data_IF_247367212463
#
_entry.id   IF_247367212463
#
_cell.length_a   1.000
_cell.length_b   1.000
_cell.length_c   1.000
_cell.angle_alpha   90.00
_cell.angle_beta   90.00
_cell.angle_gamma   90.00
#
_symmetry.space_group_name_H-M   'P 1'
#
loop_
_entity.id
_entity.type
_entity.pdbx_description
1 polymer ?
#
# COMPACT_ATOMS: atom_id res chain seq x y z
N UNK A 1 43.01 37.98 24.76
CA UNK A 1 42.20 37.28 25.88
C UNK A 1 42.63 36.07 26.17
N UNK A 2 43.68 35.84 26.72
CA UNK A 2 44.13 34.33 27.47
C UNK A 2 43.43 33.41 28.10
N UNK A 3 41.92 33.11 27.77
CA UNK A 3 41.43 32.62 28.73
C UNK A 3 41.50 31.29 27.79
N UNK A 4 41.85 29.94 28.56
CA UNK A 4 41.90 28.62 27.66
C UNK A 4 40.89 28.34 27.95
N UNK A 5 39.70 27.69 27.01
CA UNK A 5 38.47 27.40 27.00
C UNK A 5 38.56 25.39 26.90
N UNK A 6 37.91 25.04 28.45
CA UNK A 6 37.92 23.31 28.02
C UNK A 6 37.43 22.55 26.74
N UNK A 7 38.67 21.62 26.47
CA UNK A 7 38.63 20.96 25.41
C UNK A 7 36.90 20.26 25.70
N UNK A 8 35.96 19.81 24.47
CA UNK A 8 35.16 18.94 24.33
C UNK A 8 35.66 18.12 23.70
N UNK A 9 35.51 16.62 24.70
CA UNK A 9 35.97 15.45 23.74
C UNK A 9 34.80 14.35 23.25
N UNK A 10 33.42 14.79 23.83
CA UNK A 10 32.12 13.70 23.53
C UNK A 10 31.31 15.32 23.48
N UNK A 11 30.24 15.56 22.92
CA UNK A 11 28.98 16.23 22.71
C UNK A 11 28.20 14.84 22.77
N UNK A 12 27.33 14.66 23.80
CA UNK A 12 25.48 13.93 23.59
C UNK A 12 24.77 14.91 23.79
N UNK A 13 24.14 15.16 23.06
CA UNK A 13 22.72 15.89 22.60
C UNK A 13 21.43 15.26 22.05
N UNK A 14 20.13 14.86 22.18
CA UNK A 14 19.31 14.78 21.74
C UNK A 14 18.01 15.90 21.73
N UNK A 15 17.52 16.03 20.35
CA UNK A 15 16.64 17.12 20.15
C UNK A 15 15.05 16.95 20.90
N UNK A 16 14.49 17.63 20.60
CA UNK A 16 12.91 17.65 21.25
C UNK A 16 12.48 16.18 19.86
N UNK A 17 11.24 15.72 20.14
CA UNK A 17 10.99 15.20 19.40
C UNK A 17 9.61 15.47 18.52
N UNK A 18 10.56 16.28 18.05
CA UNK A 18 9.19 17.50 16.85
C UNK A 18 8.31 16.49 16.31
N UNK A 19 8.25 15.42 15.73
CA UNK A 19 7.49 14.02 15.15
C UNK A 19 6.49 13.89 15.43
N UNK A 20 6.59 13.51 17.58
CA UNK A 20 5.66 12.96 18.03
C UNK A 20 4.73 13.84 19.01
N UNK A 21 5.43 15.34 18.61
CA UNK A 21 4.84 16.62 18.91
C UNK A 21 3.67 17.43 17.76
N UNK A 22 4.25 17.27 16.80
CA UNK A 22 3.58 17.89 15.65
C UNK A 22 2.75 16.85 14.98
N UNK A 23 2.69 15.65 15.12
CA UNK A 23 1.51 14.72 14.84
C UNK A 23 0.46 14.80 15.71
N UNK A 24 0.18 15.72 16.89
CA UNK A 24 -1.03 15.26 18.15
C UNK A 24 -1.80 16.32 17.16
N UNK A 25 -3.26 15.74 17.73
CA UNK A 25 -4.17 16.12 16.34
C UNK A 25 -4.54 17.26 17.25
N UNK A 26 -4.36 18.13 18.07
CA UNK A 26 -4.25 19.81 18.31
C UNK A 26 -3.20 20.74 18.73
N UNK A 27 -2.33 19.90 17.87
CA UNK A 27 -1.24 20.70 17.51
C UNK A 27 -1.00 21.56 16.69
N UNK A 28 -0.90 23.27 17.09
CA UNK A 28 -0.93 24.48 15.92
C UNK A 28 0.48 24.83 15.69
N UNK A 29 0.54 25.46 14.42
CA UNK A 29 2.07 25.97 13.53
C UNK A 29 2.37 27.32 14.46
N UNK A 30 1.45 27.58 15.72
CA UNK A 30 2.22 29.11 16.08
C UNK A 30 2.99 28.77 17.09
N UNK A 31 2.42 26.80 17.58
CA UNK A 31 3.39 26.33 19.17
C UNK A 31 4.84 26.26 18.88
N UNK A 32 4.82 25.84 17.02
CA UNK A 32 6.00 25.13 16.77
C UNK A 32 7.31 25.66 16.88
N UNK A 33 7.48 26.63 17.33
CA UNK A 33 8.35 27.64 17.49
C UNK A 33 8.82 27.49 18.95
N UNK A 34 7.90 26.98 19.94
CA UNK A 34 8.22 27.06 21.56
C UNK A 34 8.88 25.34 21.38
N UNK A 35 9.30 24.78 20.25
CA UNK A 35 9.79 23.48 20.32
C UNK A 35 10.93 23.32 19.39
N UNK A 36 11.01 23.97 18.65
CA UNK A 36 12.25 23.68 18.09
C UNK A 36 13.45 24.37 18.62
N UNK A 37 14.26 23.34 19.11
CA UNK A 37 15.36 22.88 19.61
C UNK A 37 17.11 23.68 19.08
N UNK A 38 17.29 24.56 18.53
CA UNK A 38 18.25 25.33 18.03
C UNK A 38 19.54 25.22 18.70
N UNK A 39 19.37 25.47 19.77
CA UNK A 39 20.77 25.15 20.95
C UNK A 39 21.38 23.90 20.63
N UNK A 40 20.43 22.33 21.14
CA UNK A 40 21.35 21.72 21.36
C UNK A 40 21.72 20.76 19.68
N UNK A 41 20.68 21.28 18.62
CA UNK A 41 20.49 21.60 17.13
C UNK A 41 22.14 22.35 16.44
N UNK A 42 22.57 23.30 17.16
CA UNK A 42 23.94 24.19 16.78
C UNK A 42 24.55 23.38 17.45
N UNK A 43 25.07 22.96 18.71
CA UNK A 43 25.93 22.35 19.38
C UNK A 43 26.13 20.77 19.18
N UNK A 44 25.22 20.30 18.53
CA UNK A 44 25.03 18.84 17.87
C UNK A 44 26.12 18.92 16.61
N UNK A 45 25.57 19.91 15.46
CA UNK A 45 25.93 20.31 14.00
C UNK A 45 27.59 20.62 14.30
N UNK A 46 27.91 21.71 15.43
CA UNK A 46 29.46 22.00 15.66
C UNK A 46 30.68 20.70 16.36
N UNK A 47 30.38 19.86 17.01
CA UNK A 47 30.75 18.28 17.19
C UNK A 47 30.67 17.71 16.16
N UNK A 48 29.95 16.98 15.26
CA UNK A 48 30.18 16.59 13.97
C UNK A 48 30.70 17.01 12.75
N UNK A 49 30.91 18.66 12.73
CA UNK A 49 31.54 19.02 11.61
C UNK A 49 33.01 18.80 12.27
N UNK A 50 33.38 18.70 13.59
CA UNK A 50 34.69 18.66 14.20
C UNK A 50 34.90 17.01 14.72
N UNK A 51 34.32 16.63 13.98
CA UNK A 51 34.66 14.55 14.16
C UNK A 51 35.85 14.30 14.30
N UNK A 52 36.79 14.99 13.56
CA UNK A 52 38.33 14.49 14.06
C UNK A 52 38.99 14.51 15.60
N UNK A 53 37.82 15.26 16.16
CA UNK A 53 38.69 15.88 17.67
C UNK A 53 37.67 15.50 18.39
N UNK A 54 35.65 15.86 18.18
CA UNK A 54 35.15 15.64 18.62
C UNK A 54 33.84 14.16 18.58
N UNK A 55 33.80 13.58 19.18
CA UNK A 55 32.84 12.46 19.11
C UNK A 55 31.04 12.77 19.18
N UNK A 56 30.10 13.23 18.25
CA UNK A 56 28.87 13.48 18.30
C UNK A 56 27.99 12.18 18.70
N UNK A 57 27.14 12.14 19.65
CA UNK A 57 26.14 10.92 19.93
C UNK A 57 24.68 11.92 20.36
N UNK A 58 24.28 11.03 19.17
CA UNK A 58 22.43 11.83 19.25
C UNK A 58 21.60 10.91 19.07
N UNK A 59 22.05 9.34 19.78
CA UNK A 59 21.26 7.69 19.72
C UNK A 59 21.74 7.19 21.16
N UNK A 60 20.86 6.87 22.31
CA UNK A 60 21.11 6.34 23.10
C UNK A 60 21.68 5.27 23.22
N UNK A 61 21.23 4.37 21.85
CA UNK A 61 22.05 3.30 21.41
C UNK A 61 23.19 3.02 20.91
N UNK A 62 24.17 4.45 21.18
CA UNK A 62 25.45 4.24 20.54
C UNK A 62 26.19 5.11 22.10
N UNK A 63 25.48 5.05 23.15
CA UNK A 63 26.03 5.53 24.22
C UNK A 63 26.91 4.10 24.91
N UNK A 64 26.55 2.71 25.13
CA UNK A 64 27.39 1.81 25.38
C UNK A 64 28.72 1.44 24.60
N UNK A 65 28.59 1.50 23.16
CA UNK A 65 29.69 1.66 23.19
C UNK A 65 30.88 2.57 22.51
N UNK A 66 30.12 3.52 22.84
CA UNK A 66 31.09 4.82 22.97
C UNK A 66 31.53 5.15 24.10
N UNK A 67 31.12 4.75 25.43
CA UNK A 67 31.07 4.46 26.86
C UNK A 67 32.55 3.41 27.13
N UNK A 68 32.40 2.32 26.53
CA UNK A 68 33.29 1.32 26.27
C UNK A 68 34.84 1.67 25.58
N UNK A 69 34.52 2.46 24.18
CA UNK A 69 35.78 3.08 23.94
C UNK A 69 36.33 3.74 24.55
N UNK A 70 35.60 5.08 25.78
CA UNK A 70 36.48 5.32 26.19
C UNK A 70 37.55 4.81 27.78
N UNK A 71 36.43 4.27 28.22
CA UNK A 71 37.06 2.71 29.49
C UNK A 71 38.38 2.27 28.84
N UNK A 72 38.39 1.68 27.61
CA UNK A 72 39.14 0.57 27.80
C UNK A 72 39.66 0.79 26.54
N UNK A 73 40.08 1.96 25.57
CA UNK A 73 41.15 2.40 24.89
C UNK A 73 41.54 3.79 24.64
N UNK A 74 40.73 4.62 25.88
CA UNK A 74 40.59 5.87 26.11
C UNK A 74 39.97 6.80 24.56
N UNK A 75 39.15 6.45 24.12
CA UNK A 75 38.45 6.77 22.77
C UNK A 75 38.41 6.27 21.61
N UNK A 76 37.41 6.39 20.70
CA UNK A 76 37.38 5.85 19.61
C UNK A 76 37.93 6.16 18.24
N UNK A 77 38.35 5.05 17.46
CA UNK A 77 38.92 5.31 16.55
C UNK A 77 38.49 6.43 15.56
N UNK A 78 39.13 7.03 14.14
CA UNK A 78 38.75 7.91 13.65
C UNK A 78 37.39 7.45 12.73
N UNK A 79 37.50 5.84 12.14
CA UNK A 79 36.03 5.37 11.26
C UNK A 79 35.11 5.45 12.13
N UNK A 80 35.02 5.14 13.70
CA UNK A 80 34.22 5.53 14.15
C UNK A 80 33.63 6.18 14.76
N UNK A 81 34.44 7.38 14.55
CA UNK A 81 34.04 9.08 14.97
C UNK A 81 33.76 9.18 13.43
N UNK A 82 33.75 9.12 12.49
CA UNK A 82 33.41 9.33 11.17
C UNK A 82 31.97 9.06 11.32
N UNK A 83 31.75 7.77 11.60
CA UNK A 83 30.36 7.08 11.90
C UNK A 83 29.37 7.96 12.46
N UNK A 84 29.72 8.23 13.82
CA UNK A 84 28.88 8.48 14.73
C UNK A 84 28.36 10.18 14.18
N UNK A 85 29.68 11.17 13.63
CA UNK A 85 29.16 12.51 12.94
C UNK A 85 28.06 11.98 11.78
N UNK A 86 27.97 11.15 10.78
CA UNK A 86 27.28 11.06 9.96
C UNK A 86 25.79 10.73 10.62
N UNK A 87 25.89 9.77 11.40
CA UNK A 87 25.06 9.48 12.05
C UNK A 87 23.90 10.98 12.35
N UNK A 88 24.86 11.97 13.37
CA UNK A 88 24.26 12.84 13.87
C UNK A 88 24.34 14.22 12.59
N UNK A 89 24.57 14.08 11.30
CA UNK A 89 24.18 14.88 10.40
C UNK A 89 22.89 14.33 10.01
N UNK A 90 23.07 13.28 10.18
CA UNK A 90 21.54 12.40 9.30
C UNK A 90 20.55 12.30 10.52
N UNK A 91 20.50 12.50 11.70
CA UNK A 91 19.80 12.92 12.44
C UNK A 91 18.84 14.66 12.39
N UNK A 92 20.04 15.60 12.34
CA UNK A 92 19.81 16.64 12.26
C UNK A 92 18.66 16.76 10.75
N UNK A 93 19.89 16.56 9.59
CA UNK A 93 18.60 16.47 8.36
C UNK A 93 17.20 15.97 8.76
N UNK A 94 17.16 14.82 9.00
CA UNK A 94 15.71 14.58 9.91
C UNK A 94 15.14 15.42 10.40
N UNK A 95 15.33 15.84 11.51
CA UNK A 95 14.33 16.77 12.30
C UNK A 95 13.93 18.04 11.36
N UNK A 96 14.91 18.77 10.57
CA UNK A 96 15.06 19.72 9.84
C UNK A 96 13.89 19.47 8.83
N UNK A 97 14.09 18.15 8.08
CA UNK A 97 12.79 17.99 7.20
C UNK A 97 11.85 17.68 7.72
N UNK A 98 11.20 17.69 8.90
CA UNK A 98 10.26 17.10 9.67
C UNK A 98 9.69 18.82 9.63
N UNK A 99 10.36 19.69 10.47
CA UNK A 99 9.75 21.25 10.20
C UNK A 99 9.74 21.79 9.33
N UNK A 100 10.04 21.30 7.89
CA UNK A 100 10.36 21.90 7.00
C UNK A 100 8.62 21.54 6.54
N UNK A 101 8.58 19.95 6.52
CA UNK A 101 7.34 19.40 5.94
C UNK A 101 6.13 20.34 6.78
N UNK A 102 6.36 20.06 8.34
CA UNK A 102 5.34 20.52 8.97
C UNK A 102 4.60 22.34 9.04
N UNK A 103 5.82 22.63 8.12
CA UNK A 103 5.73 24.12 7.97
C UNK A 103 5.27 24.61 6.69
N UNK A 104 5.04 23.81 5.57
CA UNK A 104 4.30 23.36 4.61
C UNK A 104 2.54 23.89 4.52
N UNK A 105 2.12 24.77 3.72
CA UNK A 105 0.99 25.14 3.38
C UNK A 105 -0.16 23.80 3.33
N UNK A 106 -0.65 23.24 3.99
CA UNK A 106 -1.96 22.54 4.13
C UNK A 106 -2.18 22.63 2.20
N UNK A 107 -2.40 21.49 2.07
CA UNK A 107 -2.42 21.63 0.43
C UNK A 107 -1.63 21.29 -0.59
N UNK A 108 -0.47 21.84 -0.23
CA UNK A 108 0.96 22.26 -1.16
C UNK A 108 1.30 20.73 -1.52
N UNK A 109 0.79 19.73 -2.19
CA UNK A 109 1.53 18.54 -2.42
C UNK A 109 2.51 18.51 -2.99
N UNK A 110 3.61 19.67 -3.90
CA UNK A 110 4.27 19.03 -4.84
C UNK A 110 5.30 20.28 -5.01
N UNK A 111 6.01 20.59 -4.19
CA UNK A 111 6.88 22.31 -3.43
C UNK A 111 8.64 22.16 -4.61
N UNK A 112 8.57 23.07 -4.88
CA UNK A 112 9.88 23.74 -5.72
C UNK A 112 10.99 21.82 -5.17
N UNK A 113 11.03 22.08 -3.62
CA UNK A 113 12.15 21.38 -2.99
C UNK A 113 11.09 20.16 -2.20
N UNK A 114 10.85 19.31 -2.20
CA UNK A 114 10.66 17.51 -1.26
C UNK A 114 11.88 17.51 -0.76
N UNK A 115 11.52 17.51 0.68
CA UNK A 115 12.60 16.81 1.61
C UNK A 115 11.95 15.61 2.58
N UNK A 116 12.46 14.21 2.03
CA UNK A 116 11.72 13.74 2.52
C UNK A 116 12.99 12.41 3.71
N UNK A 117 12.35 12.25 4.81
CA UNK A 117 13.52 11.69 5.23
C UNK A 117 13.41 10.21 5.82
N UNK A 118 13.40 9.21 5.55
CA UNK A 118 13.31 7.63 5.69
C UNK A 118 14.08 6.79 6.52
N UNK A 119 13.39 6.91 7.77
CA UNK A 119 14.31 5.58 8.89
C UNK A 119 13.84 4.35 8.34
N UNK A 120 15.08 3.42 8.02
CA UNK A 120 15.51 1.83 8.39
C UNK A 120 14.30 1.29 9.54
N UNK A 121 13.08 0.45 8.68
CA UNK A 121 12.59 -0.34 10.14
C UNK A 121 13.28 -1.89 10.29
N UNK A 122 12.95 -1.96 8.94
CA UNK A 122 14.15 -3.59 8.86
C UNK A 122 15.08 -3.54 7.91
N UNK A 123 15.65 -4.84 7.92
CA UNK A 123 16.54 -5.37 6.59
C UNK A 123 15.49 -6.41 6.17
N UNK A 124 15.22 -6.86 4.72
CA UNK A 124 14.90 -7.83 4.35
C UNK A 124 15.76 -8.84 3.67
N UNK A 125 15.32 -9.92 3.44
CA UNK A 125 16.40 -10.78 2.80
C UNK A 125 16.80 -10.74 1.86
N UNK A 126 15.76 -10.43 0.78
CA UNK A 126 16.14 -10.04 -0.59
C UNK A 126 15.16 -8.85 -1.35
N UNK A 127 15.59 -8.37 -2.31
CA UNK A 127 14.09 -7.37 -3.09
C UNK A 127 13.26 -8.30 -3.71
N UNK A 128 12.75 -7.55 -4.79
CA UNK A 128 11.94 -8.53 -5.63
C UNK A 128 12.88 -9.08 -6.34
N UNK A 129 13.81 -9.62 -6.10
CA UNK A 129 14.65 -10.76 -6.67
C UNK A 129 16.19 -11.26 -5.88
N UNK A 130 16.22 -12.29 -5.28
CA UNK A 130 17.21 -13.12 -4.43
C UNK A 130 18.57 -12.45 -4.49
N UNK A 131 18.91 -11.64 -5.33
CA UNK A 131 20.09 -11.08 -5.65
C UNK A 131 20.36 -9.78 -5.40
N UNK A 132 19.17 -8.88 -5.15
CA UNK A 132 18.95 -7.64 -4.62
C UNK A 132 18.70 -8.02 -3.60
N UNK A 133 19.71 -6.80 -2.45
CA UNK A 133 19.84 -5.94 -1.38
C UNK A 133 18.55 -5.55 -1.13
N UNK A 134 17.86 -5.29 -0.29
CA UNK A 134 16.31 -4.70 0.70
C UNK A 134 16.05 -4.49 1.39
N UNK A 135 15.42 -3.38 2.16
CA UNK A 135 15.18 -3.12 3.33
C UNK A 135 13.53 -2.55 3.23
N UNK A 136 12.88 -2.43 4.07
CA UNK A 136 12.37 -1.77 4.44
C UNK A 136 12.41 -0.02 5.79
N UNK A 137 11.58 0.41 5.13
CA UNK A 137 11.79 2.61 5.44
C UNK A 137 10.61 2.76 6.00
N UNK A 138 10.27 3.75 6.93
CA UNK A 138 9.26 4.34 7.19
C UNK A 138 9.97 5.74 7.24
N UNK A 139 8.79 7.02 7.06
CA UNK A 139 8.79 8.25 7.11
C UNK A 139 9.32 8.60 8.45
N UNK A 140 10.07 9.36 8.05
CA UNK A 140 11.06 9.82 9.99
C UNK A 140 9.63 10.77 10.67
N UNK A 141 9.76 10.43 11.97
CA UNK A 141 8.39 11.96 11.84
C UNK A 141 6.87 11.51 11.84
N UNK A 142 6.34 10.49 11.29
CA UNK A 142 4.93 10.31 10.44
C UNK A 142 4.20 9.29 11.76
N UNK A 143 3.54 9.40 12.42
CA UNK A 143 2.91 8.45 13.31
C UNK A 143 3.02 7.11 12.90
N UNK A 144 2.95 5.76 12.82
CA UNK A 144 2.93 4.43 12.77
C UNK A 144 1.56 4.28 12.10
N UNK A 145 1.62 3.99 10.58
CA UNK A 145 0.49 3.80 9.86
C UNK A 145 0.49 2.62 8.96
N UNK A 146 -0.19 1.84 8.65
CA UNK A 146 -0.13 1.04 7.30
C UNK A 146 0.39 -0.31 7.71
N UNK A 147 1.46 -0.51 7.03
CA UNK A 147 2.49 -1.83 7.33
C UNK A 147 3.44 -1.57 8.18
N UNK A 148 4.05 -0.03 8.18
CA UNK A 148 4.96 0.18 9.71
C UNK A 148 4.08 0.33 10.96
N UNK A 149 3.05 0.07 11.14
CA UNK A 149 1.88 -0.64 12.37
C UNK A 149 1.81 -1.63 12.38
N UNK A 150 2.03 -2.54 11.49
CA UNK A 150 1.52 -3.76 11.55
C UNK A 150 2.38 -4.62 12.36
N UNK A 151 1.81 -6.05 13.07
CA UNK A 151 1.70 -6.53 13.95
C UNK A 151 1.32 -7.83 13.64
N UNK A 152 3.32 -8.76 13.51
CA UNK A 152 3.05 -9.86 13.21
C UNK A 152 2.84 -11.13 14.25
N UNK A 153 1.82 -11.64 14.49
CA UNK A 153 1.61 -12.46 15.21
C UNK A 153 2.53 -13.73 14.96
N UNK A 154 2.68 -14.42 13.83
CA UNK A 154 3.09 -15.58 13.32
C UNK A 154 3.49 -15.76 12.69
N UNK A 155 4.56 -16.61 11.69
CA UNK A 155 5.15 -17.00 10.21
C UNK A 155 6.66 -16.01 10.85
N UNK A 156 6.90 -17.06 9.38
CA UNK A 156 8.57 -15.97 8.86
C UNK A 156 8.35 -14.38 8.49
N UNK A 157 9.59 -14.07 8.43
CA UNK A 157 10.02 -12.48 8.47
C UNK A 157 9.47 -12.41 7.23
N UNK A 158 8.59 -11.27 6.75
CA UNK A 158 8.12 -10.32 5.31
C UNK A 158 9.58 -10.44 4.84
N UNK A 159 9.61 -10.47 3.42
CA UNK A 159 10.30 -10.34 2.48
C UNK A 159 9.34 -9.29 1.47
N UNK A 160 10.41 -8.65 0.30
CA UNK A 160 9.77 -7.59 -0.25
C UNK A 160 8.43 -7.56 -0.47
N UNK A 161 8.22 -8.95 -1.50
CA UNK A 161 7.09 -9.34 -2.56
C UNK A 161 6.31 -9.49 -1.47
N UNK A 162 5.97 -9.94 -0.23
CA UNK A 162 5.18 -10.25 0.76
C UNK A 162 4.93 -8.61 1.22
N UNK A 163 5.55 -7.77 1.58
CA UNK A 163 5.19 -6.29 1.41
C UNK A 163 4.08 -5.72 0.70
N UNK A 164 4.88 -5.78 -0.47
CA UNK A 164 3.80 -5.74 -1.46
C UNK A 164 2.52 -6.02 -2.16
N UNK A 165 2.19 -7.09 -1.51
CA UNK A 165 1.08 -8.29 -1.31
C UNK A 165 0.38 -7.94 -0.10
N UNK A 166 0.72 -7.77 0.65
CA UNK A 166 0.24 -6.92 1.84
C UNK A 166 -0.61 -5.79 1.82
N UNK A 167 -0.01 -4.96 0.82
CA UNK A 167 0.01 -3.36 1.05
C UNK A 167 -1.48 -3.82 0.18
N UNK A 168 -1.51 -4.46 -1.17
CA UNK A 168 -2.60 -4.13 -2.38
C UNK A 168 -3.68 -4.47 -1.87
N UNK A 169 -3.45 -6.02 -0.73
CA UNK A 169 -4.68 -6.94 -0.22
C UNK A 169 -5.24 -6.23 0.50
N UNK A 170 -4.99 -5.54 1.46
CA UNK A 170 -5.37 -4.82 2.68
C UNK A 170 -6.22 -3.57 1.77
N UNK A 171 -5.21 -2.67 1.18
CA UNK A 171 -6.37 -1.65 0.60
C UNK A 171 -7.44 -1.65 0.07
N UNK A 172 -7.08 -2.78 -1.04
CA UNK A 172 -8.42 -3.57 -1.73
C UNK A 172 -9.31 -3.82 -0.88
N UNK A 173 -9.25 -4.47 0.15
CA UNK A 173 -10.06 -5.13 1.09
C UNK A 173 -10.61 -4.07 1.87
N UNK A 174 -10.01 -2.63 2.16
CA UNK A 174 -10.99 -1.40 2.71
C UNK A 174 -11.91 -0.49 1.75
N UNK A 175 -11.51 -0.83 0.72
CA UNK A 175 -12.47 -0.50 -0.37
C UNK A 175 -14.15 -1.09 0.11
N UNK A 176 -14.26 -1.59 0.58
CA UNK A 176 -15.18 -2.30 1.04
C UNK A 176 -16.02 -1.86 2.65
N UNK A 177 -17.60 -1.64 2.34
CA UNK A 177 -18.05 -1.77 3.98
C UNK A 177 -18.90 -3.18 4.48
N UNK A 178 -18.95 -3.97 3.32
CA UNK A 178 -19.19 -5.17 3.93
C UNK A 178 -18.23 -6.29 3.87
N UNK A 179 -18.37 -6.89 4.57
CA UNK A 179 -17.50 -8.04 4.74
C UNK A 179 -17.13 -8.37 3.41
N UNK A 180 -15.31 -8.61 3.14
CA UNK A 180 -15.07 -9.07 2.20
C UNK A 180 -13.20 -9.71 2.38
N UNK A 181 -13.06 -10.32 1.51
CA UNK A 181 -11.67 -11.15 1.46
C UNK A 181 -11.51 -10.97 -0.04
N UNK A 182 -10.47 -10.29 0.24
CA UNK A 182 -9.14 -9.94 -1.60
C UNK A 182 -8.02 -11.46 -1.32
N UNK A 183 -7.68 -11.63 -2.33
CA UNK A 183 -6.77 -12.10 -2.30
C UNK A 183 -5.71 -11.63 -3.37
N UNK A 184 -4.74 -11.14 -2.95
CA UNK A 184 -3.73 -10.51 -4.22
C UNK A 184 -2.22 -11.53 -4.08
N UNK A 185 -1.47 -11.63 -5.23
CA UNK A 185 -0.24 -11.97 -5.22
C UNK A 185 0.33 -11.31 -6.36
N UNK A 186 1.19 -11.09 -6.26
CA UNK A 186 2.22 -10.07 -7.06
C UNK A 186 1.74 -8.63 -7.75
N UNK A 187 1.75 -8.18 -6.15
CA UNK A 187 1.07 -6.18 -6.35
C UNK A 187 -0.28 -6.49 -7.11
N UNK A 188 -1.06 -7.65 -6.91
CA UNK A 188 -2.36 -7.24 -8.22
C UNK A 188 -3.15 -8.38 -7.33
N UNK A 189 -4.62 -7.74 -7.80
CA UNK A 189 -5.54 -8.80 -7.32
C UNK A 189 -5.72 -10.29 -8.05
N UNK A 190 -6.19 -11.48 -7.47
CA UNK A 190 -6.22 -12.44 -7.88
C UNK A 190 -8.08 -12.83 -7.88
N UNK A 191 -8.37 -12.91 -6.83
CA UNK A 191 -10.00 -12.85 -6.18
C UNK A 191 -10.33 -12.23 -5.68
N UNK A 192 -11.82 -11.73 -5.81
CA UNK A 192 -12.29 -11.08 -4.32
C UNK A 192 -13.53 -11.20 -4.30
N UNK A 193 -14.43 -11.24 -3.19
CA UNK A 193 -15.56 -12.13 -2.72
C UNK A 193 -16.18 -11.54 -1.44
N UNK A 194 -17.18 -10.46 -2.07
CA UNK A 194 -18.13 -9.29 -0.34
C UNK A 194 -19.00 -10.63 -0.49
N UNK A 195 -19.38 -11.35 0.98
CA UNK A 195 -20.21 -11.96 0.88
C UNK A 195 -20.83 -11.83 2.59
N UNK A 196 -21.99 -11.92 3.63
CA UNK A 196 -22.04 -11.65 4.72
C UNK A 196 -20.92 -12.15 5.79
N UNK A 197 -20.85 -13.43 5.54
CA UNK A 197 -19.79 -14.51 5.72
C UNK A 197 -18.38 -14.02 5.60
N UNK A 198 -17.54 -14.06 6.40
CA UNK A 198 -15.65 -14.01 6.06
C UNK A 198 -15.51 -15.21 5.78
N UNK A 199 -16.28 -16.45 5.65
CA UNK A 199 -15.67 -18.20 5.45
C UNK A 199 -16.23 -18.18 4.10
N UNK A 200 -17.34 -17.54 4.01
CA UNK A 200 -17.84 -17.32 2.42
C UNK A 200 -16.96 -16.48 1.50
N UNK A 201 -16.46 -15.60 2.05
CA UNK A 201 -15.82 -14.58 1.39
C UNK A 201 -15.09 -15.37 0.84
N UNK A 202 -13.50 -15.97 1.93
CA UNK A 202 -12.70 -16.53 1.61
C UNK A 202 -12.96 -18.09 0.52
N UNK A 203 -14.13 -18.90 0.75
CA UNK A 203 -14.54 -19.89 0.00
C UNK A 203 -14.47 -19.52 -1.47
N UNK A 204 -15.85 -18.14 -1.45
CA UNK A 204 -15.37 -17.56 -3.19
C UNK A 204 -14.72 -16.89 -4.08
N UNK A 205 -13.79 -16.44 -2.56
CA UNK A 205 -12.63 -15.78 -3.71
C UNK A 205 -11.46 -17.09 -4.26
N UNK A 206 -11.42 -18.36 -3.29
CA UNK A 206 -10.53 -18.91 -3.87
C UNK A 206 -11.40 -20.24 -4.76
N UNK A 207 -12.53 -20.11 -4.60
CA UNK A 207 -12.95 -20.82 -5.66
C UNK A 207 -13.25 -20.04 -7.10
N UNK A 208 -13.17 -18.79 -6.93
CA UNK A 208 -12.89 -18.36 -8.57
C UNK A 208 -11.74 -18.31 -9.01
N UNK A 209 -10.20 -18.46 -7.75
CA UNK A 209 -8.93 -18.64 -8.66
C UNK A 209 -8.49 -19.27 -7.68
N UNK A 210 -8.40 -20.62 -7.74
CA UNK A 210 -7.65 -21.60 -7.06
C UNK A 210 -6.07 -21.52 -7.19
N UNK A 211 -5.66 -21.70 -8.34
CA UNK A 211 -4.26 -21.02 -8.59
C UNK A 211 -3.54 -20.27 -8.18
N UNK A 212 -4.52 -18.59 -8.66
CA UNK A 212 -3.35 -17.34 -8.38
C UNK A 212 -3.94 -17.38 -6.69
N UNK A 213 -4.68 -18.13 -5.80
CA UNK A 213 -4.48 -18.19 -4.20
C UNK A 213 -3.36 -18.68 -3.54
N UNK A 214 -2.71 -19.68 -4.30
CA UNK A 214 -1.16 -20.71 -4.21
C UNK A 214 -0.22 -19.50 -4.16
N UNK A 215 0.74 -19.39 -2.66
CA UNK A 215 1.55 -18.72 -2.22
C UNK A 215 0.98 -16.97 -2.11
N UNK A 216 -0.51 -16.69 -2.46
CA UNK A 216 -1.02 -15.26 -2.17
C UNK A 216 -1.07 -14.84 -0.90
N UNK A 217 -1.71 -13.56 -0.97
CA UNK A 217 -2.49 -12.97 0.30
C UNK A 217 -3.55 -13.11 0.13
N UNK A 218 -4.21 -13.21 2.20
CA UNK A 218 -5.54 -13.15 1.42
C UNK A 218 -6.01 -12.23 2.50
N UNK A 219 -6.36 -11.24 2.56
CA UNK A 219 -6.92 -9.73 3.51
C UNK A 219 -8.13 -9.46 3.82
N UNK A 220 -8.51 -9.45 5.28
CA UNK A 220 -10.11 -9.32 5.46
C UNK A 220 -10.35 -7.31 6.03
N UNK A 221 -11.37 -7.25 6.02
CA UNK A 221 -11.66 -5.35 5.98
C UNK A 221 -12.24 -5.72 7.48
N UNK A 222 -12.31 -6.84 8.31
CA UNK A 222 -12.80 -6.60 9.25
C UNK A 222 -11.92 -7.98 10.45
N UNK A 223 -11.90 -7.84 11.67
CA UNK A 223 -11.51 -9.05 12.41
C UNK A 223 -11.94 -10.60 12.22
N UNK A 224 -11.07 -11.10 12.25
CA UNK A 224 -11.09 -12.46 11.65
C UNK A 224 -11.58 -13.53 12.60
N UNK A 225 -12.33 -13.91 12.50
CA UNK A 225 -12.87 -15.11 13.38
C UNK A 225 -12.58 -16.50 13.37
N UNK A 226 -12.92 -17.40 13.86
CA UNK A 226 -12.94 -18.86 14.31
C UNK A 226 -13.03 -19.83 12.95
N UNK A 227 -14.05 -19.69 12.35
CA UNK A 227 -14.39 -20.14 11.42
C UNK A 227 -13.15 -19.57 9.69
N UNK A 228 -13.52 -18.71 9.87
CA UNK A 228 -12.47 -18.29 8.68
C UNK A 228 -11.42 -18.86 8.65
N UNK A 229 -10.61 -18.34 10.16
CA UNK A 229 -9.38 -19.13 10.10
C UNK A 229 -8.98 -20.38 10.05
N UNK A 230 -9.91 -21.24 10.60
CA UNK A 230 -9.91 -22.57 10.14
C UNK A 230 -10.00 -22.72 8.72
N UNK A 231 -10.68 -22.57 8.12
CA UNK A 231 -10.79 -22.41 6.66
C UNK A 231 -9.13 -22.18 5.88
N UNK A 232 -8.86 -20.97 6.41
CA UNK A 232 -7.28 -20.90 5.81
C UNK A 232 -6.07 -21.40 6.08
N UNK A 233 -6.54 -22.49 7.27
CA UNK A 233 -5.70 -23.42 7.20
C UNK A 233 -5.55 -25.02 5.91
N UNK A 234 -6.62 -24.61 5.39
CA UNK A 234 -6.84 -25.76 4.63
C UNK A 234 -6.41 -25.19 2.61
N UNK A 235 -5.95 -23.79 3.18
CA UNK A 235 -5.51 -23.37 1.45
C UNK A 235 -3.94 -23.22 1.96
N UNK A 236 -3.49 -22.98 0.31
CA UNK A 236 -1.71 -22.59 0.32
C UNK A 236 -1.98 -21.15 0.26
N UNK A 237 -2.44 -20.19 0.95
CA UNK A 237 -1.93 -18.74 1.16
C UNK A 237 -0.70 -18.69 1.79
N UNK A 238 0.23 -17.45 1.75
CA UNK A 238 1.20 -17.81 2.48
C UNK A 238 1.24 -16.41 3.92
N UNK A 239 0.29 -15.63 3.29
CA UNK A 239 -0.08 -14.30 4.18
C UNK A 239 -1.09 -14.19 4.04
N UNK A 240 -2.06 -13.74 5.36
CA UNK A 240 -3.25 -13.21 6.04
C UNK A 240 -2.88 -12.08 6.61
N UNK A 241 -3.88 -11.21 6.51
CA UNK A 241 -3.90 -9.52 6.89
C UNK A 241 -5.08 -9.26 7.42
N UNK A 242 -5.64 -8.50 8.58
CA UNK A 242 -6.68 -8.24 8.96
C UNK A 242 -6.70 -7.36 10.11
N UNK A 243 -7.79 -6.68 10.38
CA UNK A 243 -7.56 -5.36 11.38
C UNK A 243 -7.26 -5.82 12.90
N UNK A 244 -7.97 -7.10 12.58
CA UNK A 244 -7.47 -8.16 14.33
C UNK A 244 -7.94 -9.12 13.87
N UNK A 245 -7.69 -10.29 15.21
CA UNK A 245 -8.47 -11.29 14.82
C UNK A 245 -8.83 -11.71 16.40
N UNK A 246 -10.00 -12.77 16.44
CA UNK A 246 -10.11 -13.43 17.64
C UNK A 246 -9.38 -14.17 18.22
N UNK A 247 -9.37 -14.08 19.84
CA UNK A 247 -8.41 -14.92 20.15
C UNK A 247 -8.57 -17.16 19.50
N UNK A 248 -9.67 -17.08 19.27
CA UNK A 248 -9.54 -18.78 19.04
C UNK A 248 -9.13 -18.34 17.16
N UNK A 249 -9.35 -17.35 17.13
CA UNK A 249 -8.78 -17.86 15.32
C UNK A 249 -7.12 -17.21 15.76
N UNK A 250 -6.87 -16.73 16.48
CA UNK A 250 -5.25 -16.26 16.60
C UNK A 250 -4.57 -18.70 16.93
N UNK A 251 -4.99 -18.49 17.83
CA UNK A 251 -4.73 -20.36 18.11
C UNK A 251 -5.01 -20.98 17.32
N UNK A 252 -6.02 -20.92 16.40
CA UNK A 252 -5.90 -21.71 15.08
C UNK A 252 -4.72 -21.42 14.17
N UNK A 253 -4.63 -20.22 13.78
CA UNK A 253 -3.36 -19.65 12.53
C UNK A 253 -2.15 -20.10 13.16
N UNK A 254 -1.90 -19.89 13.96
CA UNK A 254 -0.69 -20.22 15.06
C UNK A 254 -0.17 -21.91 14.56
N UNK A 255 -1.14 -22.35 14.42
CA UNK A 255 -1.02 -24.32 14.37
C UNK A 255 -0.39 -24.52 13.01
N UNK A 256 -0.26 -23.28 11.93
CA UNK A 256 0.86 -23.16 10.70
C UNK A 256 1.87 -22.32 10.94
N UNK A 257 3.12 -22.88 11.06
CA UNK A 257 4.16 -22.47 11.42
C UNK A 257 4.54 -21.36 10.13
N UNK A 258 4.31 -21.71 8.97
CA UNK A 258 4.72 -21.07 7.52
C UNK A 258 3.56 -20.29 7.37
N UNK A 259 2.63 -19.54 8.11
CA UNK A 259 1.47 -18.92 7.75
C UNK A 259 1.75 -16.94 8.70
N UNK A 260 2.03 -16.45 7.55
CA UNK A 260 2.36 -15.08 8.09
C UNK A 260 1.30 -14.28 8.50
N UNK A 261 0.38 -14.20 9.40
CA UNK A 261 -0.33 -13.23 10.29
C UNK A 261 -0.28 -12.17 11.12
N UNK A 262 -0.92 -11.21 10.43
CA UNK A 262 -0.70 -9.75 10.48
C UNK A 262 -1.59 -9.44 11.02
N UNK A 263 -1.96 -8.27 11.93
CA UNK A 263 -2.86 -7.00 12.19
C UNK A 263 -2.46 -5.77 11.80
N UNK A 264 -3.06 -5.40 11.30
CA UNK A 264 -2.83 -4.01 10.37
C UNK A 264 -3.92 -2.68 11.36
N UNK A 265 -4.04 -1.58 11.99
CA UNK A 265 -5.01 -0.57 12.01
C UNK A 265 -5.38 -0.68 10.77
N UNK A 266 -6.71 0.40 10.15
CA UNK A 266 -6.90 0.73 9.19
C UNK A 266 -6.17 2.27 9.54
N UNK A 267 -5.60 2.45 7.75
CA UNK A 267 -5.03 3.77 7.63
C UNK A 267 -5.73 4.91 7.59
N UNK A 268 -5.18 6.20 8.21
CA UNK A 268 -5.79 6.98 8.19
C UNK A 268 -4.95 7.60 6.91
N UNK A 269 -6.22 7.46 5.69
CA UNK A 269 -6.30 7.68 4.94
C UNK A 269 -5.48 9.29 4.58
N UNK A 270 -4.59 9.80 4.44
CA UNK A 270 -3.91 11.47 4.24
C UNK A 270 -4.72 11.76 2.91
N UNK A 271 -5.19 13.04 2.59
CA UNK A 271 -5.57 13.41 1.73
C UNK A 271 -4.28 13.62 0.57
N UNK A 272 -2.79 13.93 1.51
CA UNK A 272 -1.59 14.40 1.22
C UNK A 272 -1.07 13.00 0.85
N UNK A 273 -1.13 11.43 0.96
CA UNK A 273 -0.05 10.84 0.69
C UNK A 273 0.17 10.85 -0.36
N UNK A 274 1.44 10.51 -0.70
CA UNK A 274 2.32 10.56 -2.23
C UNK A 274 2.50 9.41 -2.47
N UNK A 275 2.71 8.88 -3.61
CA UNK A 275 3.20 7.51 -4.09
C UNK A 275 4.85 8.76 -4.87
N UNK A 276 6.16 7.69 -4.82
CA UNK A 276 6.78 7.87 -5.23
C UNK A 276 7.56 6.83 -6.18
N UNK A 277 7.83 7.00 -7.63
CA UNK A 277 8.39 5.84 -8.46
C UNK A 277 10.44 6.61 -8.69
N UNK A 278 10.84 5.84 -8.30
CA UNK A 278 12.53 5.61 -8.98
C UNK A 278 12.57 5.84 -10.64
N UNK A 279 13.28 6.36 -11.45
CA UNK A 279 13.45 6.44 -12.72
C UNK A 279 14.84 6.87 -12.70
N UNK A 280 15.25 6.73 -13.83
CA UNK A 280 16.37 6.98 -14.57
C UNK A 280 17.31 8.42 -14.62
N UNK A 281 17.99 9.01 -13.26
CA UNK A 281 18.19 10.55 -13.00
C UNK A 281 16.98 11.11 -12.35
N UNK A 282 16.13 10.66 -11.39
CA UNK A 282 14.91 11.01 -10.99
C UNK A 282 14.19 10.17 -10.19
N UNK A 283 13.52 10.73 -9.28
CA UNK A 283 11.66 10.69 -8.81
C UNK A 283 10.78 11.21 -9.12
N UNK A 284 10.01 10.50 -9.75
CA UNK A 284 8.10 10.91 -10.35
C UNK A 284 7.67 10.73 -8.67
N UNK A 285 7.09 11.98 -8.31
CA UNK A 285 6.43 11.60 -7.17
C UNK A 285 4.25 12.46 -7.99
N UNK A 286 3.65 11.57 -7.14
CA UNK A 286 2.45 11.99 -7.31
C UNK A 286 1.29 11.56 -6.23
N UNK A 287 0.07 12.41 -6.18
CA UNK A 287 -0.86 12.36 -4.96
C UNK A 287 -1.35 10.36 -5.46
N UNK A 288 -1.46 9.73 -3.73
CA UNK A 288 -2.04 8.68 -4.41
C UNK A 288 -3.68 8.44 -4.62
N UNK A 289 -3.68 7.54 -5.62
CA UNK A 289 -4.92 7.50 -6.05
C UNK A 289 -6.04 7.66 -5.16
N UNK A 290 -6.44 7.82 -4.16
CA UNK A 290 -7.86 7.75 -3.38
C UNK A 290 -8.97 8.22 -3.62
N UNK A 291 -9.85 7.93 -5.18
CA UNK A 291 -10.50 8.27 -5.70
C UNK A 291 -11.39 7.07 -5.85
N UNK A 292 -12.69 6.84 -5.93
CA UNK A 292 -13.22 6.00 -6.72
C UNK A 292 -13.88 6.33 -7.86
N UNK A 293 -14.08 7.10 -8.09
CA UNK A 293 -14.95 8.21 -8.65
C UNK A 293 -14.66 9.35 -8.53
N UNK A 294 -14.88 10.35 -9.92
CA UNK A 294 -14.76 11.65 -9.73
C UNK A 294 -16.15 12.11 -9.35
N UNK A 295 -17.30 11.73 -10.08
CA UNK A 295 -18.56 11.89 -9.78
C UNK A 295 -19.53 10.72 -9.92
N UNK A 296 -21.38 10.40 -9.80
CA UNK A 296 -21.79 9.37 -9.72
C UNK A 296 -21.28 8.34 -11.07
N UNK A 297 -21.07 7.64 -11.56
CA UNK A 297 -21.21 7.02 -12.55
C UNK A 297 -22.41 7.04 -13.60
N UNK A 298 -22.59 7.83 -14.90
CA UNK A 298 -23.46 7.92 -15.71
C UNK A 298 -23.90 6.61 -16.18
N UNK A 299 -24.90 6.20 -16.36
CA UNK A 299 -25.67 5.20 -17.59
C UNK A 299 -25.77 6.08 -18.38
N UNK A 300 -24.98 5.62 -19.79
CA UNK A 300 -24.77 6.25 -21.18
C UNK A 300 -25.93 5.50 -21.89
N UNK A 301 -26.16 4.42 -22.15
CA UNK A 301 -26.96 3.49 -22.13
C UNK A 301 -28.79 3.38 -21.85
N UNK A 302 -29.36 2.86 -22.90
CA UNK A 302 -31.17 3.01 -22.38
C UNK A 302 -31.68 2.23 -21.49
N UNK A 303 -31.03 0.71 -21.52
CA UNK A 303 -31.05 -0.23 -20.16
C UNK A 303 -30.04 0.15 -19.17
N UNK A 304 -31.22 0.42 -18.38
CA UNK A 304 -29.81 0.62 -16.96
C UNK A 304 -29.63 -0.99 -16.30
N UNK A 305 -28.46 -0.78 -15.66
CA UNK A 305 -28.14 -1.85 -14.52
C UNK A 305 -29.17 -2.50 -13.78
N UNK A 306 -29.12 -3.49 -13.50
CA UNK A 306 -29.99 -4.25 -12.36
C UNK A 306 -29.37 -3.75 -10.92
N UNK A 307 -29.71 -4.02 -10.52
CA UNK A 307 -29.13 -3.76 -8.86
C UNK A 307 -27.98 -5.10 -8.42
N UNK A 308 -28.20 -6.38 -9.07
CA UNK A 308 -27.33 -7.39 -9.22
C UNK A 308 -26.07 -6.84 -9.96
N UNK A 309 -26.45 -6.32 -11.22
CA UNK A 309 -25.40 -5.72 -11.86
C UNK A 309 -24.96 -4.48 -11.35
N UNK A 310 -25.11 -3.30 -11.12
CA UNK A 310 -24.75 -2.12 -10.53
C UNK A 310 -23.62 -2.76 -8.77
N UNK A 311 -24.26 -4.07 -7.99
CA UNK A 311 -23.48 -4.17 -7.37
C UNK A 311 -21.77 -4.84 -7.74
N UNK A 312 -22.25 -5.65 -8.92
CA UNK A 312 -21.22 -6.33 -9.58
C UNK A 312 -20.55 -6.01 -10.06
N UNK A 313 -20.98 -4.58 -10.91
CA UNK A 313 -19.77 -3.58 -11.23
C UNK A 313 -18.95 -2.92 -10.70
N UNK A 314 -19.81 -2.36 -8.99
CA UNK A 314 -18.88 -1.66 -8.18
C UNK A 314 -17.84 -2.69 -7.77
N UNK A 315 -18.06 -3.76 -7.58
CA UNK A 315 -17.03 -4.91 -7.09
C UNK A 315 -16.19 -4.99 -8.00
N UNK A 316 -16.30 -5.04 -8.95
CA UNK A 316 -15.41 -5.27 -10.39
C UNK A 316 -14.59 -4.00 -10.67
N UNK A 317 -15.29 -2.27 -10.55
CA UNK A 317 -14.27 -1.31 -10.49
C UNK A 317 -13.40 -1.20 -9.13
N UNK A 318 -14.17 -1.67 -7.84
CA UNK A 318 -13.04 -1.33 -6.81
C UNK A 318 -11.90 -2.11 -6.86
N UNK A 319 -12.03 -3.35 -7.62
CA UNK A 319 -11.06 -4.05 -8.01
C UNK A 319 -9.85 -4.03 -8.91
N UNK A 320 -10.82 -3.50 -10.38
CA UNK A 320 -9.16 -3.03 -11.28
C UNK A 320 -8.53 -1.82 -10.85
N UNK A 321 -9.19 -1.16 -9.92
CA UNK A 321 -8.24 0.39 -9.14
C UNK A 321 -7.49 -0.60 -8.65
N UNK A 322 -6.97 -1.69 -8.12
CA UNK A 322 -5.80 -2.11 -7.96
C UNK A 322 -5.00 -2.86 -9.07
N UNK A 323 -5.64 -3.22 -9.97
CA UNK A 323 -4.54 -3.86 -10.97
C UNK A 323 -4.22 -2.98 -11.70
N UNK A 324 -2.69 -4.37 -12.16
CA UNK A 324 -2.02 -3.21 -13.34
C UNK A 324 -2.34 -2.99 -14.32
N UNK A 325 -2.69 -1.52 -14.93
CA UNK A 325 -2.76 -1.06 -16.41
C UNK A 325 -2.45 -2.14 -17.45
N UNK A 326 -2.78 -2.30 -18.52
CA UNK A 326 -4.38 -2.43 -18.65
C UNK A 326 -4.66 -3.48 -18.21
N UNK A 327 -6.26 -3.32 -17.54
CA UNK A 327 -6.46 -4.34 -16.82
C UNK A 327 -8.42 -4.37 -17.22
N UNK A 328 -8.49 -5.80 -16.66
CA UNK A 328 -10.35 -5.98 -16.88
C UNK A 328 -10.65 -7.01 -16.10
N UNK A 329 -11.60 -6.62 -15.11
CA UNK A 329 -12.30 -7.47 -14.41
C UNK A 329 -13.61 -8.11 -14.87
N UNK A 330 -13.69 -9.33 -14.27
CA UNK A 330 -14.98 -9.41 -14.84
C UNK A 330 -15.94 -10.19 -13.20
N UNK A 331 -16.45 -9.75 -12.90
CA UNK A 331 -17.94 -9.70 -11.97
C UNK A 331 -19.03 -10.50 -11.89
N UNK A 332 -19.49 -11.47 -11.07
CA UNK A 332 -20.83 -11.69 -11.08
C UNK A 332 -21.19 -12.03 -9.62
N UNK A 333 -22.57 -11.26 -9.71
CA UNK A 333 -23.15 -11.32 -7.99
C UNK A 333 -22.01 -10.62 -6.96
N UNK A 334 -21.44 -11.24 -5.85
CA UNK A 334 -20.40 -10.63 -5.14
C UNK A 334 -19.11 -11.46 -5.15
N UNK A 335 -19.03 -12.25 -6.51
CA UNK A 335 -17.29 -11.99 -6.59
C UNK A 335 -17.13 -11.81 -7.99
N UNK A 336 -15.93 -11.90 -7.93
CA UNK A 336 -14.60 -11.87 -9.09
C UNK A 336 -14.38 -12.71 -9.76
N UNK A 337 -14.14 -12.85 -10.38
CA UNK A 337 -14.33 -14.49 -11.36
C UNK A 337 -13.30 -14.57 -12.31
N UNK A 338 -12.55 -13.24 -12.70
CA UNK A 338 -11.91 -13.10 -13.37
C UNK A 338 -10.98 -12.00 -13.50
N UNK A 339 -9.36 -11.88 -12.93
CA UNK A 339 -8.72 -10.57 -13.34
C UNK A 339 -7.71 -10.62 -14.58
N UNK A 340 -7.69 -9.66 -15.46
CA UNK A 340 -6.55 -9.70 -16.26
C UNK A 340 -6.07 -8.07 -15.97
N UNK A 341 -4.28 -8.30 -15.80
CA UNK A 341 -3.63 -7.09 -15.76
C UNK A 341 -2.48 -7.18 -16.67
N UNK A 342 -1.71 -5.70 -16.86
CA UNK A 342 -0.71 -5.85 -17.24
C UNK A 342 -0.70 -6.38 -19.06
N UNK A 343 -2.31 -6.09 -19.29
CA UNK A 343 -2.00 -6.01 -20.77
C UNK A 343 -1.55 -5.30 -21.53
N UNK A 344 -0.43 -5.56 -22.64
CA UNK A 344 -0.02 -5.04 -23.56
C UNK A 344 -1.13 -3.52 -24.32
N UNK A 345 -2.60 -3.85 -24.51
CA UNK A 345 -3.50 -2.66 -24.45
C UNK A 345 -4.88 -3.12 -23.88
N UNK A 346 -6.14 -2.50 -23.27
CA UNK A 346 -7.74 -2.80 -23.19
C UNK A 346 -8.21 -3.98 -24.27
N UNK A 347 -7.81 -4.17 -25.75
CA UNK A 347 -8.02 -5.42 -26.30
C UNK A 347 -7.60 -6.81 -25.42
N UNK A 348 -6.36 -6.72 -25.50
CA UNK A 348 -5.66 -8.02 -24.50
C UNK A 348 -5.96 -8.04 -22.98
N UNK A 349 -6.12 -7.40 -22.19
CA UNK A 349 -6.55 -7.24 -21.14
C UNK A 349 -8.12 -8.13 -21.18
N UNK A 350 -8.78 -7.56 -21.90
CA UNK A 350 -10.31 -7.98 -21.95
C UNK A 350 -10.49 -9.45 -22.70
N UNK A 351 -9.60 -9.56 -23.45
CA UNK A 351 -9.54 -10.90 -24.06
C UNK A 351 -8.95 -12.33 -23.00
N UNK A 352 -7.91 -11.64 -22.62
CA UNK A 352 -7.61 -12.61 -21.73
C UNK A 352 -8.30 -12.81 -20.27
N UNK A 353 -9.27 -11.79 -19.67
CA UNK A 353 -9.73 -12.06 -18.87
C UNK A 353 -11.45 -12.91 -19.43
N UNK A 354 -11.60 -12.60 -20.16
CA UNK A 354 -12.35 -13.54 -20.88
C UNK A 354 -12.25 -15.07 -21.06
N UNK A 355 -10.86 -15.09 -21.62
CA UNK A 355 -10.54 -16.54 -21.76
C UNK A 355 -10.36 -17.27 -20.43
N UNK A 356 -9.25 -16.43 -19.19
CA UNK A 356 -9.93 -16.96 -17.85
C UNK A 356 -10.90 -17.58 -17.67
N UNK A 357 -12.04 -16.70 -17.59
CA UNK A 357 -13.23 -16.80 -17.51
C UNK A 357 -13.32 -18.07 -17.48
N UNK A 358 -13.68 -18.99 -19.15
CA UNK A 358 -14.19 -19.62 -19.65
C UNK A 358 -13.34 -20.98 -19.43
N UNK A 359 -12.12 -20.99 -18.81
CA UNK A 359 -11.48 -21.87 -18.66
C UNK A 359 -12.10 -22.28 -17.56
N UNK A 360 -12.48 -21.69 -16.37
CA UNK A 360 -12.33 -21.66 -15.00
C UNK A 360 -14.30 -21.99 -15.18
N UNK A 361 -14.78 -21.59 -15.35
CA UNK A 361 -16.49 -21.31 -15.70
C UNK A 361 -16.45 -22.92 -15.38
N UNK A 362 -16.68 -24.07 -15.49
CA UNK A 362 -17.03 -25.56 -15.27
C UNK A 362 -16.95 -25.92 -14.04
N UNK A 363 -15.97 -25.20 -13.17
CA UNK A 363 -16.26 -25.64 -11.64
C UNK A 363 -16.72 -24.19 -11.26
N UNK A 364 -16.98 -23.18 -11.80
CA UNK A 364 -17.57 -21.93 -10.28
C UNK A 364 -19.09 -22.09 -10.78
N UNK A 365 -19.59 -22.30 -9.26
CA UNK A 365 -20.93 -21.98 -9.08
C UNK A 365 -21.66 -20.70 -9.63
N UNK A 366 -22.48 -20.53 -10.14
CA UNK A 366 -23.78 -19.19 -10.81
C UNK A 366 -23.91 -19.49 -11.78
N UNK A 367 -25.26 -18.75 -11.90
CA UNK A 367 -25.74 -18.72 -13.59
C UNK A 367 -26.02 -16.94 -13.59
N UNK A 368 -25.58 -16.05 -12.78
CA UNK A 368 -25.94 -14.62 -12.55
C UNK A 368 -25.11 -13.41 -13.84
N UNK A 369 -25.52 -12.62 -14.03
CA UNK A 369 -25.21 -11.42 -15.09
C UNK A 369 -24.22 -11.55 -14.55
N UNK A 370 -23.34 -11.46 -15.88
CA UNK A 370 -21.47 -11.22 -15.93
C UNK A 370 -21.83 -9.77 -16.12
N UNK A 371 -20.67 -9.16 -15.28
CA UNK A 371 -20.22 -7.41 -15.20
C UNK A 371 -18.65 -7.34 -15.92
N UNK A 372 -18.52 -6.22 -16.75
CA UNK A 372 -16.73 -6.49 -16.94
C UNK A 372 -16.79 -4.75 -16.06
N UNK A 373 -15.41 -4.49 -15.36
CA UNK A 373 -15.19 -3.74 -15.29
C UNK A 373 -12.92 -3.17 -16.13
N UNK A 374 -13.36 -2.35 -16.90
CA UNK A 374 -11.85 -1.61 -17.23
C UNK A 374 -11.06 -1.18 -16.77
N UNK A 375 -10.20 -0.74 -16.72
CA UNK A 375 -9.62 0.43 -16.23
C UNK A 375 -8.84 2.17 -16.86
N UNK A 376 -8.93 1.98 -18.36
CA UNK A 376 -9.22 2.27 -19.31
C UNK A 376 -10.65 2.53 -20.52
N UNK A 377 -10.41 3.73 -21.33
CA UNK A 377 -11.48 3.56 -21.78
C UNK A 377 -11.27 2.41 -23.07
N UNK A 378 -12.20 1.56 -23.79
CA UNK A 378 -12.81 0.49 -24.62
C UNK A 378 -12.88 0.79 -25.38
N UNK A 379 -12.03 0.22 -26.83
CA UNK A 379 -12.29 0.95 -27.75
C UNK A 379 -13.60 0.00 -28.37
N UNK A 380 -14.27 0.16 -29.59
CA UNK A 380 -15.36 -0.59 -29.76
C UNK A 380 -14.88 -1.86 -30.57
N UNK A 381 -13.33 -2.56 -30.80
CA UNK A 381 -12.92 -4.20 -30.99
C UNK A 381 -13.32 -4.81 -29.94
N UNK A 382 -12.83 -3.69 -28.53
CA UNK A 382 -12.07 -4.44 -26.90
C UNK A 382 -13.78 -4.79 -26.36
N UNK A 383 -15.01 -3.40 -26.73
CA UNK A 383 -16.17 -3.51 -26.51
C UNK A 383 -16.98 -5.05 -27.03
N UNK A 384 -16.59 -5.20 -28.05
CA UNK A 384 -17.40 -6.58 -29.08
C UNK A 384 -16.65 -7.45 -28.60
N UNK A 385 -15.05 -8.02 -28.21
CA UNK A 385 -14.96 -8.90 -27.26
C UNK A 385 -15.83 -9.70 -26.18
N UNK A 386 -15.82 -8.31 -25.25
CA UNK A 386 -16.18 -8.46 -23.70
C UNK A 386 -17.83 -8.94 -23.93
N UNK A 387 -18.79 -8.39 -24.86
CA UNK A 387 -19.86 -8.68 -25.14
C UNK A 387 -20.12 -10.16 -25.24
N UNK A 388 -19.54 -10.75 -26.35
CA UNK A 388 -19.02 -11.97 -26.72
C UNK A 388 -18.07 -13.02 -25.47
N UNK A 389 -17.86 -12.10 -25.27
CA UNK A 389 -17.45 -12.96 -23.34
C UNK A 389 -18.57 -13.28 -22.33
N UNK A 390 -20.12 -12.64 -22.64
CA UNK A 390 -21.30 -12.64 -22.29
C UNK A 390 -21.42 -11.64 -20.93
N UNK A 391 -20.47 -10.51 -20.93
CA UNK A 391 -20.43 -9.43 -20.30
C UNK A 391 -21.93 -8.75 -20.58
N UNK A 392 -23.18 -8.51 -19.38
CA UNK A 392 -24.62 -7.99 -19.61
C UNK A 392 -24.77 -6.27 -18.99
N UNK A 393 -23.40 -6.29 -18.48
CA UNK A 393 -23.08 -4.90 -18.08
C UNK A 393 -21.54 -4.06 -17.92
N UNK A 394 -21.44 -3.49 -18.22
CA UNK A 394 -19.95 -2.76 -18.54
C UNK A 394 -19.30 -1.45 -17.48
N UNK A 395 -18.38 -1.11 -17.02
CA UNK A 395 -18.15 -0.18 -16.76
C UNK A 395 -16.85 0.69 -17.41
N UNK A 396 -16.40 1.48 -17.36
CA UNK A 396 -15.25 2.06 -18.22
C UNK A 396 -14.96 3.35 -17.87
N UNK A 397 -13.67 4.06 -17.79
CA UNK A 397 -13.71 5.54 -17.69
C UNK A 397 -14.77 6.39 -18.66
N UNK A 398 -14.67 6.09 -19.93
CA UNK A 398 -15.00 7.33 -20.72
C UNK A 398 -14.58 8.03 -21.64
N UNK A 399 -14.81 8.84 -22.45
CA UNK A 399 -13.68 9.79 -22.85
C UNK A 399 -13.25 10.07 -24.14
N UNK A 400 -13.40 8.53 -24.75
CA UNK A 400 -12.90 8.09 -26.08
C UNK A 400 -13.46 8.08 -27.52
N UNK A 401 -12.71 7.99 -28.32
CA UNK A 401 -13.80 8.72 -29.64
C UNK A 401 -14.29 7.94 -30.18
N UNK A 402 -14.49 6.28 -29.50
CA UNK A 402 -15.80 5.40 -30.15
C UNK A 402 -16.55 5.22 -28.95
N UNK A 403 -17.07 5.88 -28.55
CA UNK A 403 -17.80 6.10 -26.95
C UNK A 403 -19.27 6.22 -27.68
N UNK A 404 -19.47 6.57 -28.16
CA UNK A 404 -21.20 6.59 -29.33
C UNK A 404 -21.29 5.38 -30.28
N UNK A 405 -20.21 4.41 -30.74
CA UNK A 405 -20.74 3.41 -31.15
C UNK A 405 -20.65 2.57 -30.04
N UNK A 406 -19.85 2.72 -29.45
CA UNK A 406 -19.68 1.85 -27.92
C UNK A 406 -20.98 1.71 -27.15
N UNK A 407 -21.79 2.70 -26.86
CA UNK A 407 -23.01 3.08 -26.52
C UNK A 407 -23.80 2.29 -27.31
N UNK A 408 -24.14 2.66 -28.65
CA UNK A 408 -24.79 2.27 -29.70
C UNK A 408 -25.11 0.17 -30.01
N UNK A 409 -23.44 0.37 -30.03
CA UNK A 409 -23.38 -1.48 -29.68
C UNK A 409 -24.10 -2.40 -28.21
N UNK A 410 -24.18 -1.38 -27.14
CA UNK A 410 -24.73 -1.76 -26.27
C UNK A 410 -26.20 -1.98 -25.84
N UNK A 411 -26.70 -0.84 -26.74
CA UNK A 411 -28.08 -0.44 -26.58
C UNK A 411 -29.09 -2.13 -28.08
N UNK A 412 -28.09 -2.09 -29.00
CA UNK A 412 -28.47 -3.09 -29.68
C UNK A 412 -28.32 -4.57 -29.26
N UNK A 413 -27.43 -4.75 -28.25
CA UNK A 413 -27.21 -6.11 -27.50
C UNK A 413 -27.83 -6.09 -26.43
N UNK A 414 -28.64 -4.77 -25.92
CA UNK A 414 -29.33 -5.18 -24.87
C UNK A 414 -28.64 -5.24 -23.47
N UNK A 415 -27.57 -4.73 -23.75
CA UNK A 415 -26.32 -4.78 -22.40
C UNK A 415 -26.17 -2.74 -21.82
N UNK A 416 -25.98 -2.89 -20.76
CA UNK A 416 -25.68 -1.76 -20.25
C UNK A 416 -24.43 -0.99 -19.97
N UNK A 417 -24.11 0.00 -20.10
CA UNK A 417 -22.80 0.78 -20.24
C UNK A 417 -23.06 1.92 -18.66
N UNK A 418 -21.77 1.96 -18.28
CA UNK A 418 -21.21 2.88 -17.35
C UNK A 418 -19.90 3.77 -17.60
N UNK A 419 -20.45 4.93 -17.43
CA UNK A 419 -19.00 6.11 -17.43
C UNK A 419 -18.61 6.28 -15.80
N UNK A 420 -17.42 5.49 -15.85
CA UNK A 420 -16.64 6.04 -14.47
C UNK A 420 -16.91 8.09 -14.07
N UNK A 421 -16.41 8.24 -15.35
CA UNK A 421 -15.35 9.63 -15.68
C UNK A 421 -14.19 10.05 -14.69
N UNK A 422 -13.40 8.72 -14.55
CA UNK A 422 -12.48 8.70 -14.50
C UNK A 422 -11.89 7.58 -14.32
N UNK A 423 -10.08 7.47 -14.94
CA UNK A 423 -9.43 6.07 -15.16
C UNK A 423 -8.54 5.70 -13.61
N UNK A 424 -8.10 4.71 -13.53
CA UNK A 424 -7.40 4.12 -12.48
C UNK A 424 -5.88 3.44 -12.91
N UNK A 425 -5.16 3.98 -14.03
CA UNK A 425 -3.81 3.90 -14.28
C UNK A 425 -2.95 3.32 -13.12
N UNK A 426 -2.65 1.91 -12.85
CA UNK A 426 -1.16 1.75 -11.93
C UNK A 426 0.02 0.79 -12.98
N UNK A 427 1.15 1.48 -13.11
CA UNK A 427 1.86 1.15 -13.73
C UNK A 427 3.10 0.26 -12.91
#
# INVERSE_FOLDING_TARGET
>A
LGVELPRFYVVAADLYPIAGIVSQEDFSVDELSNYLDQANSAVLRAAAKDFGNVVSVCRHADYQEVLAAFRDAGGLEPEAKRKLAARAWQYLAAYEATVAQYLSPAGTLLDDEVVMSLRKVSELEYGENRHQRAAFYALSGARPSGLNAARLHSGPWLNFNHYLDLDTAFELALEFEEPVCAVCKHDKPSAVCALPSQADCLRGALAADPAGAVGGTAAFNRQVEAEAAALLLETFVESVVAPGYSPEALKILRSREGLRVLSLPAPVLSPHELELRSISGGVLIEAKDNRLFHADPACVTRRKPTEAEAASLLLAWKTVKYAKTYAAVIAEGRTVLSVSASGSSSYDAVRAAVWHLRDRRPILPGAGPLVLAADAALPLKTLKAALAGGASAVIQPGGWQDDEDCVRLCDERGATMLFAGIRHFRH
#
